data_IF_592112638437
#
_entry.id   IF_592112638437
#
_cell.length_a   1.000
_cell.length_b   1.000
_cell.length_c   1.000
_cell.angle_alpha   90.00
_cell.angle_beta   90.00
_cell.angle_gamma   90.00
#
_symmetry.space_group_name_H-M   'P 1'
#
loop_
_entity.id
_entity.type
_entity.pdbx_description
1 polymer ?
#
# COMPACT_ATOMS: atom_id res chain seq x y z
N UNK A 1 -56.84 -24.74 -5.90
CA UNK A 1 -55.90 -24.82 -7.03
C UNK A 1 -55.46 -23.65 -7.76
N UNK A 2 -56.11 -22.38 -7.89
CA UNK A 2 -56.34 -21.36 -8.88
C UNK A 2 -55.78 -19.82 -8.46
N UNK A 3 -55.65 -19.96 -6.92
CA UNK A 3 -55.11 -19.03 -6.35
C UNK A 3 -53.68 -18.98 -6.04
N UNK A 4 -53.03 -20.55 -5.95
CA UNK A 4 -51.84 -20.47 -5.38
C UNK A 4 -50.89 -20.56 -6.53
N UNK A 5 -51.30 -21.03 -7.57
CA UNK A 5 -50.68 -20.59 -8.98
C UNK A 5 -50.59 -19.25 -9.62
N UNK A 6 -51.69 -18.46 -8.78
CA UNK A 6 -51.08 -16.88 -9.26
C UNK A 6 -50.52 -16.58 -8.63
N UNK A 7 -50.02 -16.45 -7.09
CA UNK A 7 -49.04 -16.03 -6.00
C UNK A 7 -47.85 -16.64 -6.65
N UNK A 8 -47.46 -17.38 -7.19
CA UNK A 8 -46.19 -17.99 -7.67
C UNK A 8 -46.13 -17.44 -8.68
N UNK A 9 -46.68 -17.13 -9.51
CA UNK A 9 -46.39 -16.36 -11.16
C UNK A 9 -46.24 -15.06 -10.26
N UNK A 10 -46.87 -14.53 -9.79
CA UNK A 10 -46.65 -12.71 -9.11
C UNK A 10 -45.49 -12.53 -8.74
N UNK A 11 -44.61 -13.48 -7.82
CA UNK A 11 -43.46 -13.61 -6.77
C UNK A 11 -42.19 -13.73 -8.18
N UNK A 12 -42.40 -14.65 -8.66
CA UNK A 12 -41.11 -15.10 -9.94
C UNK A 12 -41.31 -13.66 -10.83
N UNK A 13 -42.44 -13.35 -11.50
CA UNK A 13 -42.09 -11.68 -12.00
C UNK A 13 -41.71 -10.62 -11.26
N UNK A 14 -42.15 -10.34 -9.98
CA UNK A 14 -41.40 -9.70 -9.06
C UNK A 14 -39.75 -9.80 -8.82
N UNK A 15 -39.67 -10.74 -8.70
CA UNK A 15 -37.77 -11.14 -8.57
C UNK A 15 -37.37 -10.67 -10.19
N UNK A 16 -38.28 -11.11 -10.79
CA UNK A 16 -37.37 -10.80 -12.36
C UNK A 16 -37.34 -9.69 -12.51
N UNK A 17 -38.45 -8.69 -12.14
CA UNK A 17 -38.57 -7.56 -12.28
C UNK A 17 -36.79 -6.52 -11.27
N UNK A 18 -37.10 -7.28 -10.05
CA UNK A 18 -35.91 -6.96 -9.16
C UNK A 18 -34.70 -7.07 -9.47
N UNK A 19 -34.08 -8.37 -10.32
CA UNK A 19 -33.38 -8.44 -11.27
C UNK A 19 -32.55 -7.37 -12.21
N UNK A 20 -33.91 -7.41 -12.94
CA UNK A 20 -33.62 -6.62 -14.05
C UNK A 20 -33.91 -5.30 -14.20
N UNK A 21 -33.57 -4.61 -12.68
CA UNK A 21 -33.54 -2.83 -12.36
C UNK A 21 -32.17 -3.15 -11.88
N UNK A 22 -31.46 -4.22 -11.05
CA UNK A 22 -30.45 -4.20 -10.39
C UNK A 22 -28.73 -3.98 -11.91
N UNK A 23 -29.53 -4.82 -12.92
CA UNK A 23 -28.81 -4.68 -14.09
C UNK A 23 -28.36 -3.46 -14.73
N UNK A 24 -29.62 -2.12 -14.53
CA UNK A 24 -29.64 -1.52 -15.18
C UNK A 24 -28.64 -0.07 -14.20
N UNK A 25 -28.35 -0.16 -13.26
CA UNK A 25 -27.09 0.51 -12.71
C UNK A 25 -26.17 1.02 -12.83
N UNK A 26 -25.25 -0.70 -13.66
CA UNK A 26 -24.16 -0.77 -14.07
C UNK A 26 -23.58 0.15 -15.13
N UNK A 27 -24.43 1.04 -15.77
CA UNK A 27 -23.86 1.76 -17.19
C UNK A 27 -24.12 3.54 -17.16
N UNK A 28 -23.71 4.12 -16.18
CA UNK A 28 -23.12 5.64 -16.30
C UNK A 28 -21.71 6.15 -15.91
N UNK A 29 -21.14 4.74 -16.67
CA UNK A 29 -19.92 5.85 -17.25
C UNK A 29 -19.99 6.89 -17.66
N UNK A 30 -19.88 8.00 -17.22
CA UNK A 30 -20.22 9.15 -18.60
C UNK A 30 -18.53 9.09 -19.35
N UNK A 31 -18.98 9.25 -20.59
CA UNK A 31 -17.23 9.26 -21.15
C UNK A 31 -17.30 10.86 -21.27
N UNK A 32 -16.97 11.24 -20.36
CA UNK A 32 -16.18 12.51 -20.35
C UNK A 32 -14.99 12.22 -20.74
N UNK A 33 -14.19 12.16 -21.76
CA UNK A 33 -13.16 12.17 -22.41
C UNK A 33 -11.83 12.96 -21.69
N UNK A 34 -11.26 11.99 -20.59
CA UNK A 34 -10.15 12.09 -19.93
C UNK A 34 -9.22 12.56 -20.91
N UNK A 35 -8.70 13.75 -21.27
CA UNK A 35 -6.90 13.84 -22.35
C UNK A 35 -6.50 12.98 -21.33
N UNK A 36 -5.81 12.16 -21.43
CA UNK A 36 -4.55 11.45 -20.84
C UNK A 36 -3.35 11.98 -21.39
N UNK A 37 -2.20 12.43 -20.79
CA UNK A 37 -0.98 12.67 -21.51
C UNK A 37 -0.33 11.62 -21.94
N UNK A 38 0.24 11.50 -23.41
CA UNK A 38 1.13 10.39 -23.59
C UNK A 38 2.68 10.72 -23.84
N UNK A 39 3.22 10.22 -22.88
CA UNK A 39 5.31 10.82 -22.89
C UNK A 39 5.45 11.09 -23.93
N UNK A 40 6.00 12.40 -24.12
CA UNK A 40 6.60 12.24 -25.21
C UNK A 40 7.54 13.52 -24.91
N UNK A 41 9.11 13.68 -25.59
CA UNK A 41 10.15 14.27 -25.51
C UNK A 41 11.20 13.80 -24.91
N UNK A 42 12.17 14.33 -24.68
CA UNK A 42 13.09 13.78 -24.21
C UNK A 42 13.24 13.24 -22.50
N UNK A 43 13.74 12.40 -22.07
CA UNK A 43 13.91 12.16 -20.54
C UNK A 43 14.60 13.40 -19.64
N UNK A 44 14.00 14.13 -18.94
CA UNK A 44 14.07 15.81 -18.30
C UNK A 44 14.46 15.15 -16.63
N UNK A 45 15.54 16.01 -16.19
CA UNK A 45 15.86 15.35 -14.17
C UNK A 45 14.74 17.12 -14.10
N UNK A 46 14.09 16.82 -13.00
CA UNK A 46 13.83 18.59 -12.68
C UNK A 46 14.18 18.44 -10.98
N UNK A 47 14.80 19.50 -10.60
CA UNK A 47 14.71 19.68 -9.29
C UNK A 47 13.62 19.81 -8.48
N UNK A 48 13.23 20.12 -7.20
CA UNK A 48 12.08 20.86 -6.45
C UNK A 48 12.52 20.86 -5.01
N UNK A 49 12.40 22.21 -4.75
CA UNK A 49 13.00 22.73 -3.77
C UNK A 49 11.98 22.83 -2.04
N UNK A 50 11.56 21.34 -1.54
CA UNK A 50 10.84 21.28 -0.57
C UNK A 50 11.66 21.03 0.57
N UNK A 51 10.93 21.68 1.75
CA UNK A 51 11.81 21.20 3.19
C UNK A 51 10.66 20.86 4.63
N UNK A 52 11.48 20.62 5.25
CA UNK A 52 10.33 20.23 6.35
C UNK A 52 8.98 19.47 6.11
N UNK A 53 9.49 18.22 5.91
CA UNK A 53 8.91 17.05 5.60
C UNK A 53 9.62 15.91 6.16
N UNK A 54 8.95 15.12 6.93
CA UNK A 54 9.58 13.73 7.44
C UNK A 54 8.16 12.62 7.08
N UNK A 55 7.33 13.01 6.27
CA UNK A 55 6.58 12.15 5.66
C UNK A 55 6.30 12.02 4.05
N UNK A 56 6.04 10.90 3.81
CA UNK A 56 5.87 10.89 2.09
C UNK A 56 4.61 10.02 1.59
N UNK A 57 3.59 10.61 1.03
CA UNK A 57 2.71 10.15 0.13
C UNK A 57 3.08 10.71 -1.37
N UNK A 58 2.60 8.92 -2.10
CA UNK A 58 3.04 8.79 -3.47
C UNK A 58 1.58 7.75 -3.74
N UNK A 59 1.18 9.16 -4.74
CA UNK A 59 -0.26 8.84 -5.12
C UNK A 59 -0.41 8.44 -6.58
N UNK A 60 0.82 8.25 -7.41
CA UNK A 60 0.70 7.88 -8.94
C UNK A 60 1.69 6.49 -8.93
N UNK A 61 1.82 5.92 -9.69
CA UNK A 61 2.93 4.93 -10.57
C UNK A 61 3.89 5.51 -11.22
N UNK A 62 4.83 5.44 -9.95
CA UNK A 62 6.29 5.76 -10.16
C UNK A 62 6.93 5.43 -9.15
N UNK A 63 8.47 4.96 -9.54
CA UNK A 63 9.78 4.65 -8.42
C UNK A 63 10.10 5.68 -8.03
N UNK A 64 10.13 5.20 -6.64
CA UNK A 64 10.05 6.59 -5.77
C UNK A 64 11.68 6.00 -4.58
N UNK A 65 12.36 6.76 -4.49
CA UNK A 65 13.64 6.01 -3.99
C UNK A 65 14.19 7.21 -2.95
N UNK A 66 14.21 6.54 -2.07
CA UNK A 66 14.40 7.31 -0.72
C UNK A 66 15.44 6.93 0.39
N UNK A 67 16.03 8.43 0.22
CA UNK A 67 17.64 7.92 0.98
C UNK A 67 17.51 8.97 2.52
N UNK A 68 18.00 8.60 3.55
CA UNK A 68 18.44 9.24 4.39
C UNK A 68 19.40 9.99 4.32
N UNK A 69 19.59 11.68 4.91
CA UNK A 69 20.49 12.18 5.02
C UNK A 69 20.41 13.72 5.18
N UNK A 70 21.27 14.35 5.88
CA UNK A 70 21.27 15.66 6.77
C UNK A 70 20.60 17.14 5.90
N UNK A 71 20.38 16.73 4.15
CA UNK A 71 19.69 18.09 3.82
C UNK A 71 18.53 17.30 3.01
N UNK A 72 17.46 17.92 2.49
CA UNK A 72 16.34 18.32 2.09
C UNK A 72 16.84 17.92 0.25
N UNK A 73 16.63 16.70 -0.37
CA UNK A 73 16.90 17.11 -1.86
C UNK A 73 15.82 16.03 -2.09
N UNK A 74 14.82 16.68 -3.88
CA UNK A 74 13.73 16.44 -4.53
C UNK A 74 14.20 16.51 -5.81
N UNK A 75 14.30 15.14 -6.62
CA UNK A 75 14.42 15.32 -8.02
C UNK A 75 13.41 14.57 -8.75
N UNK A 76 12.75 14.69 -9.88
CA UNK A 76 12.18 14.37 -10.77
C UNK A 76 12.64 13.97 -11.93
N UNK A 77 12.28 13.02 -12.59
CA UNK A 77 13.37 12.25 -14.06
C UNK A 77 11.56 11.85 -14.70
N UNK A 78 11.58 12.39 -15.36
CA UNK A 78 10.14 11.98 -16.33
C UNK A 78 10.27 12.25 -18.03
N UNK A 79 9.35 12.12 -19.22
CA UNK A 79 9.47 12.92 -20.48
C UNK A 79 9.09 14.15 -19.91
N UNK A 80 9.66 15.38 -21.11
CA UNK A 80 9.83 16.74 -20.61
C UNK A 80 8.09 16.77 -20.54
N UNK A 81 7.47 16.42 -21.51
CA UNK A 81 5.82 16.74 -21.15
C UNK A 81 5.13 16.29 -20.42
N UNK A 82 5.74 15.53 -19.73
CA UNK A 82 5.09 14.99 -18.12
C UNK A 82 5.71 16.30 -17.01
N UNK A 83 6.35 16.75 -17.12
CA UNK A 83 6.81 17.15 -16.09
C UNK A 83 6.01 18.58 -15.61
N UNK A 84 4.91 18.86 -16.24
CA UNK A 84 3.77 20.24 -15.97
C UNK A 84 3.17 19.50 -15.23
N UNK A 85 2.94 18.28 -15.38
CA UNK A 85 1.71 17.54 -14.60
C UNK A 85 2.25 16.91 -13.29
N UNK A 86 3.13 16.72 -13.31
CA UNK A 86 3.69 15.97 -11.87
C UNK A 86 3.91 16.62 -10.79
N UNK A 87 3.31 16.74 -10.05
CA UNK A 87 3.12 17.86 -8.99
C UNK A 87 4.15 16.93 -7.65
N UNK A 88 4.97 18.18 -7.14
CA UNK A 88 5.47 17.61 -5.43
C UNK A 88 4.75 18.42 -4.87
N UNK A 89 4.41 18.27 -3.57
CA UNK A 89 3.76 19.69 -2.95
C UNK A 89 4.04 18.92 -1.30
N UNK A 90 4.13 19.98 -0.21
CA UNK A 90 4.33 19.50 0.94
C UNK A 90 3.07 20.39 1.31
N UNK A 91 2.41 19.58 2.78
CA UNK A 91 1.14 19.73 3.05
C UNK A 91 1.16 19.53 4.74
N UNK A 92 1.49 20.36 5.61
CA UNK A 92 2.14 19.93 6.75
C UNK A 92 3.59 19.26 6.52
N UNK A 93 3.78 18.25 7.45
CA UNK A 93 4.77 17.12 7.56
C UNK A 93 4.44 16.70 6.39
N UNK A 94 4.26 16.74 5.08
CA UNK A 94 4.08 15.59 4.55
C UNK A 94 3.86 15.67 2.80
N UNK A 95 5.49 15.38 2.13
CA UNK A 95 5.57 15.62 0.56
C UNK A 95 4.18 14.84 0.15
N UNK A 96 4.04 15.65 -0.53
CA UNK A 96 3.00 15.13 -1.59
C UNK A 96 3.27 14.81 -2.87
N UNK A 97 3.69 13.69 -4.02
CA UNK A 97 3.86 13.11 -4.96
C UNK A 97 2.95 12.51 -6.11
N UNK A 98 2.05 13.72 -6.89
CA UNK A 98 1.16 13.32 -7.50
C UNK A 98 1.05 13.60 -8.97
N UNK A 99 -0.18 13.07 -9.39
CA UNK A 99 -0.56 14.14 -10.83
C UNK A 99 -1.70 14.92 -10.16
N UNK A 100 -1.27 16.29 -11.00
CA UNK A 100 -1.85 17.05 -11.03
C UNK A 100 -3.58 16.74 -10.75
N UNK A 101 -4.51 17.24 -10.15
CA UNK A 101 -5.99 16.90 -10.22
C UNK A 101 -6.93 16.97 -11.31
N UNK A 102 -7.58 15.94 -12.10
CA UNK A 102 -7.71 16.07 -13.53
C UNK A 102 -7.32 16.02 -14.72
N UNK A 103 -5.89 14.81 -14.57
CA UNK A 103 -4.75 15.02 -15.00
C UNK A 103 -4.83 13.43 -15.23
N UNK A 104 -4.36 12.95 -16.15
CA UNK A 104 -3.82 11.23 -15.93
C UNK A 104 -2.66 11.22 -17.23
N UNK A 105 -1.89 10.50 -16.75
CA UNK A 105 -0.88 10.09 -17.85
C UNK A 105 -1.42 8.20 -18.68
N UNK A 106 -0.91 8.09 -19.95
CA UNK A 106 -1.15 7.12 -20.47
C UNK A 106 -0.18 5.62 -20.09
N UNK A 107 -0.70 4.57 -19.85
CA UNK A 107 -0.06 3.79 -19.42
C UNK A 107 1.50 3.96 -20.22
N UNK A 108 2.55 2.63 -20.05
CA UNK A 108 3.76 3.03 -20.41
C UNK A 108 4.64 4.31 -20.00
N UNK A 109 4.54 4.61 -19.10
CA UNK A 109 5.44 6.08 -18.43
C UNK A 109 6.24 5.05 -17.32
N UNK A 110 7.19 5.87 -17.72
CA UNK A 110 8.05 5.95 -16.63
C UNK A 110 8.45 7.46 -15.95
N UNK A 111 8.71 6.94 -14.67
CA UNK A 111 8.84 8.60 -13.73
C UNK A 111 9.39 8.05 -12.53
N UNK A 112 10.62 8.29 -12.62
CA UNK A 112 11.35 8.14 -11.21
C UNK A 112 11.65 9.32 -10.33
N UNK A 113 11.55 9.63 -8.83
CA UNK A 113 11.28 10.33 -7.99
C UNK A 113 12.70 9.98 -6.88
N UNK A 114 13.91 10.54 -6.85
CA UNK A 114 14.59 10.59 -5.84
C UNK A 114 14.32 11.44 -4.55
N UNK A 115 14.22 11.35 -3.42
CA UNK A 115 13.91 12.07 -2.45
C UNK A 115 15.46 11.87 -1.01
N UNK A 116 15.55 12.87 -0.68
CA UNK A 116 16.87 12.93 0.54
C UNK A 116 15.73 13.43 1.62
N UNK A 117 16.14 12.69 2.98
CA UNK A 117 15.21 13.78 3.79
C UNK A 117 16.01 13.45 5.35
N UNK A 118 16.46 14.54 6.39
CA UNK A 118 16.29 14.16 7.25
C UNK A 118 16.00 12.75 8.34
N UNK A 119 14.77 12.66 8.42
CA UNK A 119 13.71 11.60 8.94
C UNK A 119 12.28 11.59 8.57
N UNK A 120 12.39 10.06 8.16
CA UNK A 120 11.15 9.70 7.94
C UNK A 120 10.67 8.64 9.10
N UNK A 121 9.05 9.46 9.04
CA UNK A 121 9.23 8.57 10.11
C UNK A 121 7.12 8.21 9.84
N UNK A 122 6.67 8.21 8.37
CA UNK A 122 5.38 7.72 7.49
C UNK A 122 6.08 7.94 6.05
N UNK A 123 5.76 6.46 5.67
CA UNK A 123 4.81 6.41 4.01
C UNK A 123 4.14 5.98 3.43
N UNK A 124 3.22 6.56 3.00
CA UNK A 124 2.08 5.83 2.27
C UNK A 124 1.98 5.84 0.79
N UNK A 125 1.65 4.94 0.33
CA UNK A 125 1.75 4.31 -1.31
C UNK A 125 -0.08 4.24 -1.68
N UNK A 126 -0.55 4.80 -2.39
CA UNK A 126 -1.75 4.91 -2.63
C UNK A 126 -1.94 4.08 -4.06
N UNK A 127 -0.93 4.41 -5.06
CA UNK A 127 -0.98 4.47 -6.58
C UNK A 127 -0.50 2.71 -6.89
N UNK A 128 0.12 2.26 -8.16
CA UNK A 128 1.07 1.77 -8.39
C UNK A 128 1.96 1.69 -8.20
N UNK A 129 3.22 2.60 -8.03
CA UNK A 129 4.49 2.76 -7.42
C UNK A 129 5.15 2.15 -6.62
N UNK A 130 6.43 2.32 -7.06
CA UNK A 130 7.48 1.07 -5.63
C UNK A 130 8.42 2.25 -5.73
N UNK A 131 8.28 1.83 -4.15
CA UNK A 131 9.49 2.70 -3.22
C UNK A 131 10.66 2.08 -2.88
N UNK A 132 11.70 2.06 -2.54
CA UNK A 132 12.69 1.36 -2.70
C UNK A 132 13.45 2.66 -1.54
N UNK A 133 13.85 2.18 -0.13
CA UNK A 133 15.02 2.44 0.92
C UNK A 133 16.04 1.66 0.31
N UNK A 134 17.08 2.01 -0.49
CA UNK A 134 18.06 1.20 -0.52
C UNK A 134 19.37 1.48 0.78
N UNK A 135 19.41 2.79 1.13
CA UNK A 135 20.34 2.68 2.76
C UNK A 135 19.89 2.73 3.76
N UNK A 136 21.16 2.65 4.60
CA UNK A 136 20.21 2.46 6.31
C UNK A 136 19.01 3.84 6.39
N UNK A 137 18.10 3.18 6.90
CA UNK A 137 16.80 4.33 7.39
C UNK A 137 16.96 4.07 9.21
N UNK A 138 16.87 5.28 9.54
CA UNK A 138 16.94 5.20 11.53
C UNK A 138 15.66 5.99 11.55
N UNK A 139 14.67 5.32 12.39
CA UNK A 139 13.84 6.22 13.34
C UNK A 139 13.27 5.41 14.25
N UNK A 140 12.78 5.80 15.37
CA UNK A 140 12.02 5.49 16.26
C UNK A 140 11.04 4.64 15.78
N UNK A 141 10.04 5.15 14.96
CA UNK A 141 8.65 4.94 14.79
C UNK A 141 8.65 4.97 13.31
N UNK A 142 8.29 3.81 12.04
CA UNK A 142 7.99 4.15 11.42
C UNK A 142 6.17 3.53 10.94
N UNK A 143 5.74 4.20 10.31
CA UNK A 143 4.07 4.09 9.59
C UNK A 143 4.61 3.54 8.55
N UNK A 144 3.75 2.71 7.76
CA UNK A 144 3.72 2.20 6.01
C UNK A 144 2.44 1.94 5.99
N UNK A 145 1.75 2.72 5.28
CA UNK A 145 0.21 2.57 4.39
C UNK A 145 0.32 2.15 3.04
N UNK A 146 0.08 1.02 2.43
CA UNK A 146 -0.19 0.83 1.34
C UNK A 146 -1.88 0.72 0.67
N UNK A 147 -2.10 0.87 -0.20
CA UNK A 147 -3.87 0.99 -0.08
C UNK A 147 -4.22 0.81 -1.86
N UNK A 148 -2.63 0.98 -2.46
CA UNK A 148 -2.89 0.44 -3.81
C UNK A 148 -2.29 -0.73 -4.14
N UNK A 149 -1.44 -1.45 -5.48
CA UNK A 149 -0.65 -2.28 -5.64
C UNK A 149 0.55 -2.29 -6.02
N UNK A 150 1.18 -1.05 -5.45
CA UNK A 150 2.91 -0.64 -5.44
C UNK A 150 3.08 -1.66 -4.54
N UNK A 151 5.08 -1.62 -4.48
CA UNK A 151 5.53 -2.46 -3.38
C UNK A 151 6.47 -1.09 -2.73
N UNK A 152 6.35 -2.13 -1.76
CA UNK A 152 8.03 -1.16 -1.01
C UNK A 152 8.97 -1.92 -0.42
N UNK A 153 10.57 -1.64 -1.01
CA UNK A 153 11.50 -2.82 -0.22
C UNK A 153 12.11 -1.54 0.60
N UNK A 154 12.44 -2.02 1.99
CA UNK A 154 13.92 -1.36 2.70
C UNK A 154 14.30 -2.22 3.26
N UNK A 155 15.72 -2.05 2.74
CA UNK A 155 16.97 -2.88 2.69
C UNK A 155 17.67 -2.94 4.05
N UNK A 156 17.61 -1.88 4.92
CA UNK A 156 18.08 -1.60 6.05
C UNK A 156 17.35 -0.85 6.91
N UNK A 157 16.84 -1.58 8.06
CA UNK A 157 16.16 -0.93 9.16
C UNK A 157 16.34 -0.70 10.20
N UNK A 158 16.88 0.77 11.18
CA UNK A 158 16.77 0.29 12.52
C UNK A 158 16.25 1.37 13.19
N UNK A 159 15.06 1.05 13.53
CA UNK A 159 13.67 1.15 14.01
C UNK A 159 13.57 0.13 15.37
N UNK A 160 13.07 1.15 16.59
CA UNK A 160 11.87 0.05 17.99
C UNK A 160 10.78 -0.15 17.41
N UNK A 161 9.70 1.21 16.43
CA UNK A 161 8.41 0.34 16.53
C UNK A 161 8.52 0.28 14.85
N UNK A 162 7.43 -0.82 14.64
CA UNK A 162 7.32 -0.81 12.92
C UNK A 162 5.49 -1.27 13.06
N UNK A 163 5.12 -0.39 12.26
CA UNK A 163 3.37 0.14 11.80
C UNK A 163 2.83 -0.57 10.28
N UNK A 164 2.69 -1.32 10.18
CA UNK A 164 2.24 -1.58 8.62
C UNK A 164 0.90 -2.05 8.16
N UNK A 165 0.24 -0.87 7.18
CA UNK A 165 -0.91 -1.22 6.70
C UNK A 165 -1.22 -1.03 5.69
N UNK A 166 -1.90 -2.29 4.95
CA UNK A 166 -2.11 -2.54 3.33
C UNK A 166 -3.90 -3.08 3.35
N UNK A 167 -4.08 -2.15 2.24
CA UNK A 167 -5.36 -1.96 1.75
C UNK A 167 -5.53 -2.34 0.95
N UNK A 168 -4.80 -2.95 0.08
CA UNK A 168 -4.64 -3.33 -1.40
C UNK A 168 -4.32 -4.87 -1.71
N UNK A 169 -3.68 -4.91 -2.67
CA UNK A 169 -2.83 -5.90 -3.29
C UNK A 169 -1.07 -5.78 -3.13
N UNK A 170 -0.76 -4.94 -2.55
CA UNK A 170 0.48 -4.41 -2.84
C UNK A 170 1.07 -5.39 -1.46
N UNK A 171 2.82 -5.35 -1.88
CA UNK A 171 4.07 -5.99 -1.35
C UNK A 171 4.61 -5.35 -0.67
N UNK A 172 5.21 -5.96 0.64
CA UNK A 172 6.32 -5.20 1.26
C UNK A 172 7.26 -6.25 2.14
N UNK A 173 8.44 -5.80 1.48
CA UNK A 173 10.29 -6.56 1.94
C UNK A 173 10.40 -5.33 2.93
N UNK A 174 10.96 -5.91 4.13
CA UNK A 174 11.88 -5.18 5.00
C UNK A 174 12.99 -6.00 6.13
N UNK A 175 14.04 -5.56 5.95
CA UNK A 175 15.27 -6.53 6.35
C UNK A 175 15.28 -5.01 7.92
N UNK A 176 15.86 -5.47 8.82
CA UNK A 176 16.00 -5.01 10.04
C UNK A 176 17.73 -5.18 10.65
N UNK A 177 18.28 -4.10 11.17
CA UNK A 177 19.46 -4.69 11.30
C UNK A 177 19.97 -4.97 12.80
N UNK A 178 18.48 -4.62 13.86
CA UNK A 178 18.32 -4.63 14.89
C UNK A 178 16.80 -5.19 15.19
N UNK A 179 16.74 -5.59 16.38
CA UNK A 179 15.63 -6.16 16.63
C UNK A 179 14.67 -4.94 16.96
N UNK A 180 13.35 -5.10 16.50
CA UNK A 180 12.25 -4.68 16.97
C UNK A 180 11.90 -4.41 18.00
N UNK A 181 11.04 -3.35 18.66
CA UNK A 181 10.66 -3.81 20.06
C UNK A 181 9.50 -4.88 19.62
N UNK A 182 8.50 -3.90 18.72
CA UNK A 182 6.81 -3.76 18.07
C UNK A 182 6.64 -4.03 16.84
N UNK A 183 6.34 -5.30 16.34
CA UNK A 183 5.82 -5.31 14.83
C UNK A 183 4.37 -4.97 14.66
N UNK A 184 3.49 -3.85 14.35
CA UNK A 184 2.15 -4.33 14.06
C UNK A 184 1.57 -4.25 12.35
N UNK A 185 0.73 -5.08 12.50
CA UNK A 185 0.29 -5.67 11.01
C UNK A 185 -1.29 -5.49 10.70
N UNK A 186 -1.68 -4.48 9.76
CA UNK A 186 -2.68 -4.53 9.83
C UNK A 186 -3.01 -4.87 8.41
N UNK A 187 -3.66 -5.90 7.68
CA UNK A 187 -4.10 -6.77 6.03
C UNK A 187 -5.49 -6.40 5.95
N UNK A 188 -6.28 -5.66 5.26
CA UNK A 188 -7.07 -5.45 4.49
C UNK A 188 -7.20 -6.23 2.93
N UNK A 189 -7.37 -7.03 2.27
CA UNK A 189 -7.15 -7.44 1.04
C UNK A 189 -6.36 -8.54 0.59
N UNK A 190 -5.31 -8.44 -0.21
CA UNK A 190 -4.32 -9.74 -0.94
C UNK A 190 -3.09 -9.13 -1.03
N UNK A 191 -2.75 -8.23 -0.14
CA UNK A 191 -1.22 -7.96 0.23
C UNK A 191 -0.33 -9.07 0.60
N UNK A 192 0.81 -8.97 0.11
CA UNK A 192 2.23 -9.94 1.18
C UNK A 192 3.25 -9.19 2.40
N UNK A 193 3.39 -9.40 2.98
CA UNK A 193 4.52 -8.95 3.64
C UNK A 193 5.69 -10.12 4.11
N UNK A 194 6.47 -9.27 3.66
CA UNK A 194 7.82 -10.54 3.83
C UNK A 194 8.80 -9.76 4.86
N UNK A 195 8.78 -9.81 6.34
CA UNK A 195 9.92 -9.57 7.50
C UNK A 195 10.24 -10.39 7.92
N UNK A 196 10.67 -11.96 7.55
CA UNK A 196 11.33 -12.65 7.91
C UNK A 196 13.18 -12.62 8.66
N UNK A 197 13.57 -10.98 7.98
CA UNK A 197 14.27 -10.54 8.55
C UNK A 197 14.39 -9.46 9.61
N UNK A 198 12.84 -9.23 9.96
CA UNK A 198 12.98 -8.63 11.33
C UNK A 198 12.50 -8.99 12.12
N UNK A 199 13.57 -9.06 13.09
CA UNK A 199 13.32 -9.39 14.64
C UNK A 199 12.73 -9.02 15.36
N UNK A 200 11.32 -9.39 16.21
CA UNK A 200 10.87 -8.39 17.28
C UNK A 200 10.24 -9.08 18.02
N UNK A 201 10.53 -8.54 19.49
CA UNK A 201 10.13 -8.82 20.41
C UNK A 201 8.82 -9.57 20.19
N UNK A 202 7.62 -8.22 20.36
CA UNK A 202 6.23 -8.59 19.97
C UNK A 202 5.69 -8.24 18.78
N UNK A 203 4.98 -9.53 17.87
CA UNK A 203 3.95 -9.21 16.83
C UNK A 203 2.58 -9.27 16.88
N UNK A 204 2.07 -8.45 16.45
CA UNK A 204 0.63 -8.02 16.47
C UNK A 204 0.21 -8.19 14.63
N UNK A 205 -0.85 -9.06 14.14
CA UNK A 205 -0.96 -9.22 13.08
C UNK A 205 -2.42 -9.31 12.96
N UNK A 206 -3.15 -8.94 12.40
CA UNK A 206 -4.64 -8.92 12.00
C UNK A 206 -4.74 -9.11 10.54
N UNK A 207 -5.12 -10.11 10.23
CA UNK A 207 -5.34 -10.32 8.64
C UNK A 207 -7.06 -10.38 8.15
N UNK A 208 -7.46 -9.50 7.34
CA UNK A 208 -9.04 -9.54 7.16
C UNK A 208 -8.78 -9.67 5.46
N UNK A 209 -8.83 -10.65 5.03
CA UNK A 209 -8.79 -10.84 3.32
C UNK A 209 -8.10 -12.26 3.59
N UNK A 210 -6.96 -12.14 1.62
CA UNK A 210 -6.49 -13.65 2.12
C UNK A 210 -4.92 -13.35 1.33
N UNK A 211 -4.44 -11.71 2.72
CA UNK A 211 -2.97 -11.41 2.62
C UNK A 211 -2.58 -12.77 3.63
N UNK A 212 -0.80 -12.85 2.80
CA UNK A 212 0.09 -13.73 3.41
C UNK A 212 1.57 -12.75 4.13
N UNK A 213 1.64 -13.23 5.45
CA UNK A 213 2.53 -12.93 6.41
C UNK A 213 3.71 -13.90 6.04
N UNK A 214 5.04 -13.39 6.38
CA UNK A 214 6.00 -13.76 6.88
C UNK A 214 6.68 -12.65 8.26
N UNK A 215 6.78 -13.75 9.44
CA UNK A 215 7.13 -12.68 10.52
C UNK A 215 8.16 -13.43 11.04
N UNK A 216 8.98 -12.45 12.44
CA UNK A 216 10.04 -13.03 12.77
C UNK A 216 9.28 -12.81 14.42
N UNK A 217 8.87 -13.45 15.05
CA UNK A 217 8.34 -12.82 16.32
C UNK A 217 9.38 -13.89 17.31
N UNK A 218 9.93 -13.31 18.64
CA UNK A 218 10.84 -13.79 19.50
C UNK A 218 10.15 -13.96 20.86
N UNK A 219 9.46 -13.28 21.34
CA UNK A 219 8.81 -13.24 22.43
C UNK A 219 6.92 -13.80 22.67
N UNK A 220 6.58 -12.75 21.55
CA UNK A 220 5.01 -12.72 21.97
C UNK A 220 4.37 -12.70 20.37
N UNK A 221 3.36 -13.57 20.22
CA UNK A 221 2.90 -13.25 18.47
C UNK A 221 1.70 -13.26 19.01
N UNK A 222 0.63 -11.86 18.55
CA UNK A 222 -0.64 -12.35 19.07
C UNK A 222 -1.10 -12.30 16.99
N UNK A 223 -1.83 -13.39 16.92
CA UNK A 223 -2.84 -13.31 15.63
C UNK A 223 -3.69 -13.30 15.45
N UNK A 224 -4.59 -12.50 14.58
CA UNK A 224 -6.76 -12.58 14.22
C UNK A 224 -6.67 -12.40 12.86
N UNK A 225 -7.01 -13.62 12.01
CA UNK A 225 -7.63 -14.01 10.96
C UNK A 225 -8.79 -14.05 10.70
N UNK A 226 -9.42 -13.41 9.70
CA UNK A 226 -10.95 -13.62 9.49
C UNK A 226 -10.60 -13.13 7.67
N UNK A 227 -10.86 -14.51 7.32
CA UNK A 227 -10.78 -14.97 5.90
C UNK A 227 -9.78 -15.96 5.65
N UNK A 228 -9.06 -15.99 4.16
CA UNK A 228 -8.40 -17.53 3.93
C UNK A 228 -6.74 -16.70 3.99
N UNK A 229 -6.39 -15.78 4.96
CA UNK A 229 -4.58 -15.28 4.91
C UNK A 229 -3.68 -16.47 5.40
N UNK A 230 -3.20 -16.21 5.45
CA UNK A 230 -1.56 -17.28 6.41
C UNK A 230 -0.78 -16.34 6.46
N UNK A 231 -0.47 -16.77 7.63
CA UNK A 231 0.88 -16.19 8.65
C UNK A 231 1.46 -17.48 8.98
N UNK A 232 3.50 -16.96 8.47
CA UNK A 232 4.70 -17.77 8.88
C UNK A 232 5.50 -17.18 9.37
N UNK A 233 5.33 -17.56 10.70
CA UNK A 233 6.54 -17.14 11.61
C UNK A 233 7.70 -18.04 12.22
N UNK A 234 9.15 -17.22 12.35
CA UNK A 234 10.01 -17.39 12.80
C UNK A 234 9.90 -17.77 14.34
N UNK A 235 11.27 -17.98 14.94
CA UNK A 235 10.98 -18.11 16.10
C UNK A 235 10.24 -18.97 17.34
N UNK A 236 10.45 -18.44 18.50
CA UNK A 236 9.40 -19.50 19.39
C UNK A 236 8.81 -18.46 20.46
N UNK A 237 7.58 -17.76 19.87
CA UNK A 237 7.09 -16.57 20.88
C UNK A 237 5.99 -17.79 21.14
N UNK A 238 5.57 -17.06 22.69
CA UNK A 238 4.04 -17.22 23.03
C UNK A 238 3.13 -17.10 22.39
N UNK A 239 2.43 -17.79 21.82
CA UNK A 239 1.27 -17.38 20.63
C UNK A 239 -0.44 -17.34 21.60
N UNK A 240 -1.06 -16.24 21.35
CA UNK A 240 -2.49 -15.96 20.91
C UNK A 240 -2.57 -15.96 19.91
N UNK A 241 -3.57 -16.66 19.08
CA UNK A 241 -4.07 -16.84 17.89
C UNK A 241 -6.00 -17.09 17.83
N UNK A 242 -6.32 -16.24 16.77
CA UNK A 242 -8.14 -16.24 16.71
C UNK A 242 -8.09 -16.14 15.26
N UNK A 243 -8.84 -17.52 14.75
CA UNK A 243 -9.11 -17.94 13.25
C UNK A 243 -10.50 -18.09 13.19
N UNK A 244 -10.84 -17.27 11.74
CA UNK A 244 -12.22 -16.96 11.39
C UNK A 244 -12.10 -17.44 10.07
N UNK A 245 -12.37 -18.49 9.30
CA UNK A 245 -12.25 -18.75 7.88
C UNK A 245 -11.71 -19.92 7.74
N UNK A 246 -10.86 -19.74 6.64
CA UNK A 246 -9.69 -21.13 6.14
C UNK A 246 -8.51 -20.34 6.18
N UNK A 247 -8.01 -19.70 6.70
CA UNK A 247 -6.86 -19.17 6.90
C UNK A 247 -5.89 -20.19 8.28
N UNK A 248 -4.53 -19.80 8.03
CA UNK A 248 -3.91 -20.80 8.72
C UNK A 248 -2.51 -19.79 9.15
N UNK A 249 -2.12 -20.36 10.37
CA UNK A 249 -0.83 -20.42 11.03
C UNK A 249 -0.01 -20.67 11.09
N UNK A 250 1.46 -21.66 10.83
CA UNK A 250 2.45 -22.16 10.95
C UNK A 250 3.94 -21.93 11.03
N UNK A 251 4.78 -22.10 11.82
CA UNK A 251 6.06 -22.54 11.88
C UNK A 251 6.94 -22.52 10.69
N UNK A 252 7.55 -21.88 10.45
CA UNK A 252 8.95 -21.86 9.14
C UNK A 252 9.73 -22.84 8.93
#
# INVERSE_FOLDING_TARGET
>A
MKKETKNYIMNRIKITLIICTLVLIGSSCKKGGVFCYQPNGEVVTQERSHTDFSKISLGMAADLYITQGEEYAISVEASENLMEIIETKVSGSTLKIDIKKGKCIKNNYEVKVHVTLPALNRLSISGSGDVFVTKKLTTDELDLNISGSGSLSIDSLDANRLETNISGSGDLFITAIDTVETEKIDISGSGEIHTFNVPAKKVDIRVSGSGECEVYAIEELEVDISGSGNVTYKGNPIIDQRISGSGSIKPY
#
